data_IF_924969011080
#
_entry.id   IF_924969011080
#
_cell.length_a   1.000
_cell.length_b   1.000
_cell.length_c   1.000
_cell.angle_alpha   90.00
_cell.angle_beta   90.00
_cell.angle_gamma   90.00
#
_symmetry.space_group_name_H-M   'P 1'
#
loop_
_entity.id
_entity.type
_entity.pdbx_description
1 polymer ?
#
# COMPACT_ATOMS: atom_id res chain seq x y z
N UNK A 1 72.63 -12.11 10.69
CA UNK A 1 71.40 -11.97 12.12
C UNK A 1 70.16 -11.50 11.60
N UNK A 2 69.40 -11.49 11.06
CA UNK A 2 68.06 -10.32 10.99
C UNK A 2 66.54 -11.15 11.03
N UNK A 3 65.91 -11.65 11.83
CA UNK A 3 64.70 -12.18 11.69
C UNK A 3 63.69 -11.76 11.29
N UNK A 4 63.22 -11.54 9.48
CA UNK A 4 61.67 -11.06 9.54
C UNK A 4 61.20 -11.96 10.02
N UNK A 5 60.19 -12.03 11.19
CA UNK A 5 59.24 -12.36 11.15
C UNK A 5 57.63 -11.65 9.91
N UNK A 6 57.32 -12.94 9.21
CA UNK A 6 55.54 -12.37 8.90
C UNK A 6 54.80 -12.75 9.49
N UNK A 7 53.88 -11.86 10.10
CA UNK A 7 52.85 -12.17 10.49
C UNK A 7 51.31 -12.01 9.43
N UNK A 8 51.24 -13.68 9.93
CA UNK A 8 49.58 -13.99 9.17
C UNK A 8 48.57 -13.62 9.31
N UNK A 9 47.96 -12.73 9.01
CA UNK A 9 46.66 -12.01 9.63
C UNK A 9 45.31 -13.31 8.78
N UNK A 10 45.19 -13.91 9.77
CA UNK A 10 43.89 -14.55 9.53
C UNK A 10 42.92 -13.56 9.28
N UNK A 11 42.33 -13.42 8.27
CA UNK A 11 41.10 -13.34 8.01
C UNK A 11 39.91 -13.99 8.03
N UNK A 12 39.59 -14.23 9.20
CA UNK A 12 38.28 -15.02 9.78
C UNK A 12 37.13 -14.14 9.13
N UNK A 13 37.10 -14.67 7.62
CA UNK A 13 35.66 -14.25 6.74
C UNK A 13 34.57 -14.55 7.81
N UNK A 14 33.72 -13.69 8.17
CA UNK A 14 32.32 -13.80 8.95
C UNK A 14 31.18 -14.22 7.70
N UNK A 15 31.07 -15.09 7.63
CA UNK A 15 29.91 -15.11 6.77
C UNK A 15 28.87 -15.21 7.04
N UNK A 16 28.52 -13.99 7.52
CA UNK A 16 26.85 -13.50 7.53
C UNK A 16 26.24 -13.65 6.53
N UNK A 17 25.56 -14.74 7.11
CA UNK A 17 24.57 -15.86 6.01
C UNK A 17 23.08 -14.54 6.27
N UNK A 18 22.92 -13.84 5.28
CA UNK A 18 22.03 -13.16 4.89
C UNK A 18 20.99 -13.78 4.91
N UNK A 19 19.78 -13.77 5.99
CA UNK A 19 18.83 -14.49 6.21
C UNK A 19 17.90 -14.79 4.93
N UNK A 20 17.21 -16.24 5.18
CA UNK A 20 16.41 -16.01 4.11
C UNK A 20 15.32 -15.46 4.12
N UNK A 21 15.03 -14.78 2.96
CA UNK A 21 14.44 -13.85 2.82
C UNK A 21 12.83 -14.07 2.94
N UNK A 22 11.92 -13.93 3.88
CA UNK A 22 10.72 -14.72 4.27
C UNK A 22 10.22 -14.32 3.21
N UNK A 23 9.03 -14.94 2.71
CA UNK A 23 8.34 -14.38 1.83
C UNK A 23 6.76 -14.57 2.53
N UNK A 24 6.02 -13.51 2.66
CA UNK A 24 3.76 -13.90 2.92
C UNK A 24 2.99 -14.03 1.77
N UNK A 25 2.38 -14.57 1.76
CA UNK A 25 0.61 -14.94 0.89
C UNK A 25 -0.02 -13.42 1.19
N UNK A 26 -0.42 -12.77 0.53
CA UNK A 26 -1.20 -11.41 1.03
C UNK A 26 -2.29 -11.80 -0.36
N UNK A 27 -3.47 -11.39 0.36
CA UNK A 27 -4.79 -10.99 -0.93
C UNK A 27 -5.44 -9.60 -0.15
N UNK A 28 -5.97 -8.52 -1.44
CA UNK A 28 -6.62 -7.64 -0.43
C UNK A 28 -8.16 -8.13 -1.08
N UNK A 29 -8.94 -8.08 -0.30
CA UNK A 29 -10.74 -7.58 -0.02
C UNK A 29 -11.09 -6.68 0.28
N UNK A 30 -12.14 -6.20 -1.24
CA UNK A 30 -13.06 -4.79 -1.00
C UNK A 30 -14.07 -5.39 -0.20
N UNK A 31 -13.82 -5.08 1.48
CA UNK A 31 -15.12 -4.94 2.13
C UNK A 31 -16.17 -3.61 2.15
N UNK A 32 -15.77 -2.95 1.07
CA UNK A 32 -16.89 -2.30 0.59
C UNK A 32 -18.36 -2.23 0.62
N UNK A 33 -19.41 -2.03 0.76
CA UNK A 33 -20.94 -2.68 1.05
C UNK A 33 -21.38 -2.07 -0.07
N UNK A 34 -22.96 -1.96 -0.35
CA UNK A 34 -23.15 -0.98 -1.31
C UNK A 34 -22.96 0.51 -0.76
N UNK A 35 -23.15 0.85 0.57
CA UNK A 35 -23.23 2.27 0.66
C UNK A 35 -21.81 2.56 1.47
N UNK A 36 -20.76 3.41 1.16
CA UNK A 36 -20.41 3.83 -0.40
C UNK A 36 -19.94 2.13 -1.29
N UNK A 37 -20.71 2.09 -2.68
CA UNK A 37 -19.87 0.80 -3.82
C UNK A 37 -18.93 1.47 -4.20
N UNK A 38 -17.63 1.55 -3.26
CA UNK A 38 -16.25 1.57 -3.66
C UNK A 38 -15.54 0.60 -4.78
N UNK A 39 -15.05 0.65 -5.92
CA UNK A 39 -14.49 -0.13 -6.61
C UNK A 39 -13.25 0.43 -6.13
N UNK A 40 -11.99 -0.76 -5.43
CA UNK A 40 -11.05 -0.33 -5.70
C UNK A 40 -10.30 -0.51 -7.13
N UNK A 41 -9.67 0.31 -7.62
CA UNK A 41 -9.11 0.41 -8.92
C UNK A 41 -7.87 -0.16 -9.21
N UNK A 42 -7.34 0.42 -8.22
CA UNK A 42 -5.51 0.02 -7.69
C UNK A 42 -5.44 0.11 -6.32
N UNK A 43 -4.61 -0.87 -6.14
CA UNK A 43 -4.20 -1.19 -4.02
C UNK A 43 -2.49 -1.63 -4.68
N UNK A 44 -1.77 -1.60 -3.95
CA UNK A 44 -0.40 -1.78 -3.53
C UNK A 44 0.05 -1.82 -2.21
N UNK A 45 0.81 -3.01 -1.73
CA UNK A 45 1.61 -2.92 -0.51
C UNK A 45 2.71 -3.53 -0.87
N UNK A 46 3.56 -2.88 0.23
CA UNK A 46 4.79 -2.98 0.14
C UNK A 46 5.36 -2.74 -1.19
N UNK A 47 5.24 -2.16 -2.44
CA UNK A 47 5.69 -2.15 -4.09
C UNK A 47 5.04 -3.14 -4.68
N UNK A 48 3.68 -4.40 -3.86
CA UNK A 48 3.29 -4.87 -4.79
C UNK A 48 1.63 -4.48 -5.31
N UNK A 49 1.65 -4.62 -6.51
CA UNK A 49 0.11 -4.74 -6.94
C UNK A 49 -0.62 -5.59 -7.38
N UNK A 50 -1.54 -5.11 -6.44
CA UNK A 50 -3.26 -6.09 -6.38
C UNK A 50 -4.01 -6.16 -7.43
N UNK A 51 -3.81 -4.82 -8.06
CA UNK A 51 -4.98 -4.43 -9.50
C UNK A 51 -6.13 -4.45 -8.92
N UNK A 52 -7.28 -3.99 -9.62
CA UNK A 52 -8.75 -3.88 -9.67
C UNK A 52 -9.44 -4.83 -8.74
N UNK A 53 -10.01 -4.78 -7.42
CA UNK A 53 -10.92 -5.23 -6.87
C UNK A 53 -12.29 -4.87 -6.76
N UNK A 54 -13.32 -5.44 -7.54
CA UNK A 54 -14.78 -5.00 -7.77
C UNK A 54 -15.75 -5.40 -5.62
N UNK A 55 -16.47 -4.25 -5.78
CA UNK A 55 -17.18 -4.75 -4.61
C UNK A 55 -17.53 -6.26 -4.02
N UNK A 56 -17.00 -6.05 -2.86
CA UNK A 56 -16.94 -7.79 -2.43
C UNK A 56 -16.06 -8.76 -2.69
N UNK A 57 -14.78 -8.82 -3.41
CA UNK A 57 -14.49 -9.26 -3.98
C UNK A 57 -12.96 -8.97 -3.45
N UNK A 58 -12.08 -10.59 -3.92
CA UNK A 58 -10.82 -10.55 -3.31
C UNK A 58 -10.03 -10.42 -4.46
N UNK A 59 -8.82 -9.73 -4.41
CA UNK A 59 -7.81 -9.54 -5.68
C UNK A 59 -7.47 -11.70 -4.92
N UNK A 60 -6.44 -11.86 -6.23
CA UNK A 60 -5.52 -12.85 -6.41
C UNK A 60 -4.59 -13.24 -4.93
N UNK A 61 -4.14 -14.27 -4.94
CA UNK A 61 -2.98 -14.01 -3.81
C UNK A 61 -1.34 -13.60 -4.41
N UNK A 62 -0.77 -12.51 -3.98
CA UNK A 62 0.72 -11.90 -4.23
C UNK A 62 1.95 -12.34 -3.11
N UNK A 63 2.73 -12.32 -3.31
CA UNK A 63 3.81 -12.99 -2.63
C UNK A 63 4.14 -11.58 -2.65
N UNK A 64 4.42 -11.23 -0.91
CA UNK A 64 4.87 -9.77 -0.55
C UNK A 64 6.33 -10.12 0.30
N UNK A 65 7.13 -8.72 0.63
CA UNK A 65 8.01 -8.91 1.62
C UNK A 65 7.07 -9.22 3.31
N UNK A 66 7.91 -9.43 4.13
CA UNK A 66 7.17 -9.44 5.51
C UNK A 66 7.58 -7.72 5.84
N UNK A 67 6.82 -7.33 6.52
CA UNK A 67 6.93 -6.22 7.03
C UNK A 67 5.52 -4.79 7.67
N UNK A 68 5.13 -3.79 8.23
CA UNK A 68 4.13 -3.30 8.49
C UNK A 68 4.50 -1.68 7.19
N UNK A 69 3.21 -1.90 6.57
CA UNK A 69 2.91 -0.69 5.43
C UNK A 69 1.87 -0.42 5.76
N UNK A 70 1.06 0.63 4.25
CA UNK A 70 -0.25 0.68 4.57
C UNK A 70 -0.75 -0.03 3.33
N UNK A 71 -1.77 -0.40 2.85
CA UNK A 71 -2.59 -0.10 1.34
C UNK A 71 -2.89 0.71 0.69
N UNK A 72 -2.45 1.28 -0.07
CA UNK A 72 -2.30 2.41 -0.88
C UNK A 72 -3.26 1.98 -2.04
N UNK A 73 -4.08 3.15 -2.49
CA UNK A 73 -5.29 2.75 -3.40
C UNK A 73 -5.73 3.70 -3.96
N UNK A 74 -6.17 3.96 -5.24
CA UNK A 74 -7.63 4.62 -5.64
C UNK A 74 -8.11 3.54 -6.18
N UNK A 75 -9.56 4.06 -5.77
CA UNK A 75 -11.20 3.85 -5.64
C UNK A 75 -11.42 4.71 -6.34
N UNK A 76 -12.91 4.16 -6.82
CA UNK A 76 -14.12 4.88 -7.39
C UNK A 76 -15.58 4.88 -6.88
N UNK A 77 -16.32 5.94 -6.76
CA UNK A 77 -17.45 5.76 -5.94
C UNK A 77 -18.65 5.59 -7.10
N UNK A 78 -19.02 4.24 -7.01
CA UNK A 78 -20.41 4.26 -7.80
C UNK A 78 -20.27 3.94 -9.81
N UNK A 79 -18.10 3.67 -9.74
CA UNK A 79 -17.99 3.80 -11.00
C UNK A 79 -17.22 2.58 -11.17
N UNK A 80 -17.44 1.12 -11.80
CA UNK A 80 -16.84 0.07 -11.93
C UNK A 80 -16.33 -0.23 -12.48
N UNK A 81 -15.98 0.55 -14.14
CA UNK A 81 -14.82 1.38 -14.74
C UNK A 81 -13.60 1.78 -14.46
N UNK A 82 -13.76 2.91 -12.96
CA UNK A 82 -12.25 3.26 -12.65
C UNK A 82 -12.39 4.48 -13.55
N UNK A 83 -12.60 4.94 -14.20
CA UNK A 83 -12.97 6.40 -14.80
C UNK A 83 -11.60 7.47 -13.99
N UNK A 84 -10.49 7.84 -14.69
CA UNK A 84 -10.15 8.60 -13.71
C UNK A 84 -10.49 9.62 -13.10
N UNK A 85 -11.55 10.47 -13.88
CA UNK A 85 -12.52 11.22 -13.21
C UNK A 85 -13.53 11.08 -12.18
N UNK A 86 -13.73 9.61 -11.67
CA UNK A 86 -14.53 8.93 -10.70
C UNK A 86 -13.35 9.16 -9.76
N UNK A 87 -12.00 8.62 -9.55
CA UNK A 87 -11.85 8.68 -8.90
C UNK A 87 -10.98 9.39 -7.56
N UNK A 88 -10.78 8.21 -6.66
CA UNK A 88 -9.84 9.00 -5.35
C UNK A 88 -8.95 8.39 -4.77
N UNK A 89 -7.86 8.98 -4.87
CA UNK A 89 -6.63 8.23 -3.36
C UNK A 89 -7.28 7.92 -2.16
N UNK A 90 -7.12 6.56 -1.72
CA UNK A 90 -7.43 6.59 -0.44
C UNK A 90 -6.40 5.72 -0.23
N UNK A 91 -6.04 4.98 1.26
CA UNK A 91 -5.38 4.28 2.30
C UNK A 91 -5.66 3.03 3.05
N UNK A 92 -5.24 2.22 3.66
CA UNK A 92 -5.57 1.53 4.96
C UNK A 92 -5.89 2.78 6.47
N UNK A 93 -6.27 2.87 6.94
CA UNK A 93 -6.31 3.98 8.43
C UNK A 93 -5.49 3.08 9.00
N UNK A 94 -4.55 2.25 9.01
CA UNK A 94 -3.51 1.96 10.21
C UNK A 94 -2.74 1.09 9.10
N UNK A 95 -1.32 0.69 9.32
CA UNK A 95 -0.32 -0.01 9.14
C UNK A 95 -0.83 -1.39 9.56
N UNK A 96 -0.45 -2.42 8.11
CA UNK A 96 -0.80 -4.03 8.19
C UNK A 96 0.08 -4.66 8.10
N UNK A 97 0.29 -5.63 9.14
CA UNK A 97 1.52 -6.36 9.61
C UNK A 97 1.04 -7.20 8.70
N UNK A 98 1.87 -7.61 7.82
CA UNK A 98 2.20 -8.87 7.60
C UNK A 98 3.65 -9.85 8.05
N UNK A 99 3.67 -10.66 8.76
CA UNK A 99 4.64 -12.08 8.89
C UNK A 99 5.42 -12.82 8.33
N UNK A 100 6.39 -13.27 8.08
CA UNK A 100 7.30 -14.27 7.46
C UNK A 100 6.53 -15.46 7.79
N UNK A 101 6.29 -16.11 6.25
CA UNK A 101 5.49 -17.21 6.21
C UNK A 101 4.00 -17.01 6.02
N UNK A 102 3.09 -15.89 6.52
CA UNK A 102 1.72 -15.85 6.80
C UNK A 102 0.94 -16.26 5.31
N UNK A 103 -0.06 -16.61 5.61
CA UNK A 103 -1.15 -16.44 4.34
C UNK A 103 -2.24 -15.46 5.08
N UNK A 104 -2.04 -14.21 4.47
CA UNK A 104 -3.06 -13.15 5.35
C UNK A 104 -4.08 -12.58 4.32
N UNK A 105 -5.37 -12.50 4.27
CA UNK A 105 -6.48 -11.27 3.69
C UNK A 105 -6.52 -9.99 4.30
N UNK A 106 -5.78 -9.10 3.79
CA UNK A 106 -5.95 -7.64 4.09
C UNK A 106 -7.44 -7.26 3.95
N UNK A 107 -8.48 -7.03 4.79
CA UNK A 107 -9.79 -6.50 4.27
C UNK A 107 -9.83 -4.83 4.50
N UNK A 108 -10.20 -4.41 3.24
CA UNK A 108 -10.69 -2.88 3.35
C UNK A 108 -12.15 -2.43 3.06
N UNK A 109 -12.81 -1.49 3.86
CA UNK A 109 -13.92 -1.15 4.02
C UNK A 109 -13.96 0.13 4.92
N UNK A 110 -15.45 0.59 5.12
CA UNK A 110 -15.59 2.16 5.73
C UNK A 110 -14.83 2.48 6.87
N UNK A 111 -14.66 1.14 7.69
CA UNK A 111 -14.08 1.44 9.43
C UNK A 111 -12.93 1.74 9.03
N UNK A 112 -11.89 1.28 7.93
CA UNK A 112 -10.34 1.03 8.20
C UNK A 112 -9.69 1.60 6.96
N UNK A 113 -10.82 2.63 6.33
CA UNK A 113 -9.96 3.50 5.07
C UNK A 113 -10.25 4.70 5.33
N UNK A 114 -9.24 6.00 4.86
CA UNK A 114 -9.07 7.09 4.69
C UNK A 114 -8.74 7.70 3.47
N UNK A 115 -9.48 9.24 3.05
CA UNK A 115 -9.46 9.55 1.96
C UNK A 115 -9.11 11.13 2.15
N UNK A 116 -8.86 11.92 0.88
CA UNK A 116 -8.35 13.11 0.94
C UNK A 116 -9.32 14.15 1.65
N UNK A 117 -10.82 13.63 1.62
CA UNK A 117 -11.96 14.93 1.84
C UNK A 117 -13.16 14.03 2.83
N UNK A 118 -12.51 13.50 3.97
CA UNK A 118 -13.40 12.63 4.65
C UNK A 118 -14.48 13.96 4.91
N UNK A 119 -15.50 13.03 5.92
CA UNK A 119 -16.76 14.54 6.36
C UNK A 119 -16.44 15.21 7.62
N UNK A 120 -16.49 16.09 7.48
CA UNK A 120 -16.60 17.18 9.07
C UNK A 120 -15.96 16.61 10.32
N UNK A 121 -15.27 16.77 11.36
CA UNK A 121 -14.56 16.07 12.55
C UNK A 121 -13.44 14.85 11.93
N UNK A 122 -13.44 14.70 10.71
CA UNK A 122 -12.69 13.50 10.97
C UNK A 122 -11.56 13.91 10.05
N UNK A 123 -10.17 13.26 10.10
CA UNK A 123 -9.02 13.35 8.94
C UNK A 123 -9.03 12.86 8.19
N UNK A 124 -8.27 13.95 7.19
CA UNK A 124 -7.95 12.78 5.92
C UNK A 124 -6.71 11.90 5.74
N UNK A 125 -6.84 11.79 4.99
CA UNK A 125 -5.56 11.05 4.49
C UNK A 125 -4.30 11.45 4.93
N UNK A 126 -3.15 11.09 5.73
CA UNK A 126 -2.39 11.83 5.94
C UNK A 126 -1.25 12.56 4.70
N UNK A 127 -0.81 13.09 4.53
CA UNK A 127 0.08 13.72 3.44
C UNK A 127 1.10 12.75 2.92
N UNK A 128 1.82 11.67 3.72
CA UNK A 128 3.10 11.08 3.35
C UNK A 128 2.32 9.79 2.41
N UNK A 129 0.94 9.42 2.75
CA UNK A 129 0.45 8.55 2.03
C UNK A 129 -0.36 8.73 0.78
N UNK A 130 -0.65 9.53 0.82
CA UNK A 130 -1.43 10.39 -0.24
C UNK A 130 0.13 10.65 -1.37
N UNK A 131 0.97 11.73 -0.93
CA UNK A 131 2.26 11.60 -1.67
C UNK A 131 2.55 10.41 -2.57
N UNK A 132 2.68 9.24 -1.58
CA UNK A 132 3.11 7.81 -1.71
C UNK A 132 2.12 7.66 -3.25
N UNK A 133 0.63 7.56 -3.09
CA UNK A 133 -0.44 7.31 -3.82
C UNK A 133 -0.14 8.19 -5.30
N UNK A 134 0.33 9.28 -5.16
CA UNK A 134 0.27 10.10 -6.34
C UNK A 134 1.59 9.65 -7.00
N UNK A 135 2.72 9.16 -6.51
CA UNK A 135 3.61 8.79 -7.05
C UNK A 135 3.91 7.54 -7.68
N UNK A 136 2.84 6.39 -7.27
CA UNK A 136 2.43 5.35 -7.81
C UNK A 136 1.55 5.03 -8.92
N UNK A 137 0.52 6.40 -8.84
CA UNK A 137 -0.22 6.19 -10.09
C UNK A 137 -0.47 7.98 -10.39
N UNK A 138 0.71 8.45 -11.14
CA UNK A 138 0.34 9.73 -11.62
C UNK A 138 -0.18 9.57 -12.81
N UNK A 139 -0.77 8.69 -13.18
CA UNK A 139 -1.63 8.83 -14.34
C UNK A 139 -2.98 8.99 -14.10
N UNK A 140 -3.43 9.08 -12.75
CA UNK A 140 -4.90 9.87 -12.51
C UNK A 140 -4.72 11.38 -12.03
N UNK A 141 -3.75 11.75 -12.59
CA UNK A 141 -3.75 13.51 -12.35
C UNK A 141 -4.25 14.07 -11.07
N UNK A 142 -4.43 13.30 -9.96
CA UNK A 142 -4.96 13.55 -8.91
C UNK A 142 -4.29 15.10 -7.90
N UNK A 143 -5.13 15.87 -7.94
CA UNK A 143 -4.27 17.45 -7.10
C UNK A 143 -3.23 17.24 -6.26
N UNK A 144 -2.07 17.64 -5.82
CA UNK A 144 -0.81 17.98 -4.82
C UNK A 144 -1.90 17.93 -3.23
N UNK A 145 -1.07 17.85 -2.11
CA UNK A 145 -2.09 17.64 -0.78
C UNK A 145 -2.96 18.29 -0.34
N UNK A 146 -2.02 19.81 -0.85
CA UNK A 146 -2.86 20.83 -0.08
C UNK A 146 -4.13 21.05 -1.05
N UNK A 147 -4.25 21.25 -2.01
CA UNK A 147 -5.42 21.09 -2.84
C UNK A 147 -5.95 20.23 -3.10
N UNK A 148 -6.35 18.83 -2.15
CA UNK A 148 -6.88 17.73 -2.15
C UNK A 148 -8.05 17.41 -2.45
N UNK A 149 -8.61 18.70 -1.58
CA UNK A 149 -10.24 18.62 -1.47
C UNK A 149 -10.68 19.49 -2.99
N UNK A 150 -9.84 19.54 -4.12
CA UNK A 150 -10.01 20.33 -5.33
C UNK A 150 -10.41 19.00 -6.33
N UNK A 151 -9.83 18.14 -5.93
CA UNK A 151 -10.08 16.63 -6.60
C UNK A 151 -11.57 16.48 -7.30
N UNK A 152 -12.14 16.37 -8.54
CA UNK A 152 -13.47 16.25 -8.42
C UNK A 152 -14.76 15.99 -7.88
N UNK A 153 -14.00 14.79 -7.09
CA UNK A 153 -14.70 13.56 -6.74
C UNK A 153 -15.15 14.66 -4.87
N UNK A 154 -14.35 15.49 -4.64
CA UNK A 154 -14.29 15.85 -3.44
C UNK A 154 -15.49 17.39 -3.16
N UNK A 155 -15.44 17.76 -5.09
CA UNK A 155 -16.17 18.74 -4.94
C UNK A 155 -17.94 19.01 -4.96
N UNK A 156 -18.19 18.33 -4.15
CA UNK A 156 -19.82 18.23 -3.61
C UNK A 156 -20.70 19.33 -4.13
#
# INVERSE_FOLDING_TARGET
>A
MSNRWVLLLLLVMAACESGSSGSATVSIKNGFGDKPPWTICKATYRDVEFGKIPIGEQSGPQKVEPGLDYVLMVAAWNDPDCKPEHCLPIASKNEEEVVDGQTRTIEINMANHQGPCPPEGIQPIPQAQYDRILKLYPEYGFKPYDQRTENPQCKK
#
